data_IF_900265315644
#
_entry.id   IF_900265315644
#
_cell.length_a   1.000
_cell.length_b   1.000
_cell.length_c   1.000
_cell.angle_alpha   90.00
_cell.angle_beta   90.00
_cell.angle_gamma   90.00
#
_symmetry.space_group_name_H-M   'P 1'
#
loop_
_entity.id
_entity.type
_entity.pdbx_description
1 polymer ?
#
# COMPACT_ATOMS: atom_id res chain seq x y z
N UNK A 1 -46.75 25.15 21.75
CA UNK A 1 -45.23 25.70 21.96
C UNK A 1 -44.54 24.48 21.39
N UNK A 2 -43.88 24.03 20.54
CA UNK A 2 -43.05 23.08 19.99
C UNK A 2 -41.25 23.50 20.49
N UNK A 3 -41.70 22.47 21.32
CA UNK A 3 -39.87 22.37 22.35
C UNK A 3 -38.89 22.32 21.46
N UNK A 4 -38.04 23.23 21.53
CA UNK A 4 -36.44 23.42 20.97
C UNK A 4 -35.91 22.11 20.70
N UNK A 5 -35.98 22.17 19.21
CA UNK A 5 -35.17 20.78 18.81
C UNK A 5 -33.81 21.23 19.16
N UNK A 6 -32.75 20.12 20.20
CA UNK A 6 -31.30 20.11 20.61
C UNK A 6 -30.40 20.37 19.41
N UNK A 7 -30.08 21.41 19.28
CA UNK A 7 -29.05 21.47 17.99
C UNK A 7 -28.17 20.23 18.00
N UNK A 8 -27.93 19.34 16.97
CA UNK A 8 -26.95 18.59 16.65
C UNK A 8 -26.07 19.40 16.56
N UNK A 9 -24.69 19.89 17.69
CA UNK A 9 -23.77 20.50 17.94
C UNK A 9 -22.62 19.12 17.15
N UNK A 10 -21.65 20.74 16.36
CA UNK A 10 -20.78 19.98 15.28
C UNK A 10 -19.71 19.20 16.46
N UNK A 11 -19.98 17.48 16.02
CA UNK A 11 -18.72 16.69 16.34
C UNK A 11 -17.54 16.96 17.04
N UNK A 12 -17.44 17.64 18.25
CA UNK A 12 -16.02 17.82 18.82
C UNK A 12 -15.18 16.96 18.40
N UNK A 13 -14.05 16.80 17.88
CA UNK A 13 -13.11 15.68 17.76
C UNK A 13 -11.76 16.02 19.21
N UNK A 14 -12.59 17.33 19.57
CA UNK A 14 -11.42 17.22 21.05
C UNK A 14 -11.70 16.39 22.38
N UNK A 15 -11.17 15.54 22.57
CA UNK A 15 -11.42 14.45 23.67
C UNK A 15 -11.04 12.99 23.15
N UNK A 16 -11.35 12.76 21.42
CA UNK A 16 -11.59 11.61 20.81
C UNK A 16 -9.89 10.81 21.03
N UNK A 17 -9.82 9.84 21.43
CA UNK A 17 -8.46 8.88 20.88
C UNK A 17 -8.41 9.35 19.32
N UNK A 18 -7.20 9.56 19.52
CA UNK A 18 -6.48 10.01 18.05
C UNK A 18 -6.04 8.68 17.86
N UNK A 19 -6.38 8.36 16.48
CA UNK A 19 -6.35 6.95 15.72
C UNK A 19 -5.23 7.50 14.45
N UNK A 20 -3.82 6.84 14.88
CA UNK A 20 -3.09 7.04 13.65
C UNK A 20 -3.44 5.89 13.31
N UNK A 21 -3.82 5.95 11.74
CA UNK A 21 -4.16 5.02 10.26
C UNK A 21 -2.90 4.35 10.31
N UNK A 22 -2.87 3.40 10.69
CA UNK A 22 -1.62 2.24 10.34
C UNK A 22 -1.01 2.62 9.25
N UNK A 23 0.78 2.31 9.14
CA UNK A 23 1.11 2.57 7.53
C UNK A 23 0.56 1.45 6.78
N UNK A 24 0.24 -0.24 7.24
CA UNK A 24 -0.32 -0.83 6.33
C UNK A 24 -1.83 -0.80 5.89
N UNK A 25 -2.50 0.03 6.69
CA UNK A 25 -3.87 0.42 6.43
C UNK A 25 -3.53 1.40 5.07
N UNK A 26 -2.69 2.52 5.17
CA UNK A 26 -2.49 3.44 4.76
C UNK A 26 -2.21 3.00 2.84
N UNK A 27 -1.09 1.62 2.83
CA UNK A 27 -0.74 0.81 1.73
C UNK A 27 -1.80 -0.02 1.14
N UNK A 28 -2.64 -0.75 1.80
CA UNK A 28 -3.84 -1.29 1.39
C UNK A 28 -5.12 -0.18 0.71
N UNK A 29 -4.98 1.24 1.60
CA UNK A 29 -5.96 1.53 0.66
C UNK A 29 -5.91 2.09 -0.77
N UNK A 30 -4.20 2.67 -1.20
CA UNK A 30 -3.67 2.39 -1.84
C UNK A 30 -3.40 1.79 -3.05
N UNK A 31 -3.54 0.51 -2.86
CA UNK A 31 -3.72 -0.47 -3.73
C UNK A 31 -4.84 -0.76 -4.03
N UNK A 32 -5.82 -0.82 -2.96
CA UNK A 32 -7.38 -0.28 -3.73
C UNK A 32 -7.94 0.08 -4.84
N UNK A 33 -7.22 1.60 -4.17
CA UNK A 33 -7.25 2.66 -5.54
C UNK A 33 -6.71 2.04 -6.54
N UNK A 34 -5.54 2.15 -6.61
CA UNK A 34 -5.04 1.46 -7.93
C UNK A 34 -5.96 -0.06 -8.60
N UNK A 35 -6.03 -0.94 -7.73
CA UNK A 35 -6.78 -1.73 -8.27
C UNK A 35 -8.46 -1.04 -8.93
N UNK A 36 -8.43 -0.37 -8.45
CA UNK A 36 -10.16 0.16 -8.74
C UNK A 36 -9.86 1.09 -10.13
N UNK A 37 -8.47 1.91 -9.98
CA UNK A 37 -8.22 2.59 -11.26
C UNK A 37 -7.84 1.60 -12.26
N UNK A 38 -7.81 0.68 -12.28
CA UNK A 38 -7.22 -0.27 -13.20
C UNK A 38 -8.14 -1.03 -14.12
N UNK A 39 -9.59 -0.85 -12.92
CA UNK A 39 -10.57 -1.50 -13.37
C UNK A 39 -11.16 -0.61 -14.06
N UNK A 40 -10.92 0.42 -14.43
CA UNK A 40 -11.92 1.80 -14.46
C UNK A 40 -11.55 1.95 -15.75
N UNK A 41 -10.09 1.63 -15.70
CA UNK A 41 -9.21 2.08 -17.14
C UNK A 41 -9.49 0.57 -18.17
N UNK A 42 -9.81 -0.14 -17.66
CA UNK A 42 -10.07 -1.73 -18.20
C UNK A 42 -11.82 -1.40 -18.98
N UNK A 43 -12.50 -0.43 -18.24
CA UNK A 43 -14.14 -0.51 -18.87
C UNK A 43 -14.11 0.57 -19.39
N UNK A 44 -12.59 1.26 -19.92
CA UNK A 44 -12.99 2.52 -20.33
C UNK A 44 -13.74 4.05 -19.99
N UNK A 45 -13.92 3.89 -18.62
CA UNK A 45 -14.19 5.14 -17.89
C UNK A 45 -13.48 6.34 -17.08
N UNK A 46 -12.64 6.92 -18.39
CA UNK A 46 -11.33 7.71 -18.37
C UNK A 46 -12.56 8.86 -17.61
N UNK A 47 -12.71 9.29 -16.16
CA UNK A 47 -13.01 10.87 -15.84
C UNK A 47 -11.56 11.60 -15.56
N UNK A 48 -11.40 11.83 -16.55
CA UNK A 48 -10.70 13.43 -16.92
C UNK A 48 -10.60 14.54 -15.39
N UNK A 49 -10.06 14.20 -14.21
CA UNK A 49 -9.68 14.72 -13.03
C UNK A 49 -8.81 14.74 -12.51
N UNK A 50 -7.77 14.67 -12.84
CA UNK A 50 -6.70 14.89 -11.70
C UNK A 50 -5.76 15.35 -12.59
N UNK A 51 -6.22 16.63 -12.53
CA UNK A 51 -4.71 18.07 -13.10
C UNK A 51 -4.28 18.46 -11.55
N UNK A 52 -3.16 18.67 -11.29
CA UNK A 52 -2.20 19.21 -10.54
C UNK A 52 -2.53 20.56 -9.18
N UNK A 53 -1.77 20.62 -8.52
CA UNK A 53 -1.47 21.74 -7.67
C UNK A 53 -1.22 21.33 -6.06
N UNK A 54 0.20 21.90 -5.84
CA UNK A 54 0.19 22.16 -5.20
C UNK A 54 0.43 23.56 -4.91
N UNK A 55 0.33 24.50 -3.98
CA UNK A 55 -0.06 26.72 -3.85
C UNK A 55 -0.71 26.78 -2.87
N UNK A 56 -0.52 27.87 -2.41
CA UNK A 56 -1.07 28.68 -1.00
C UNK A 56 -2.05 29.44 -0.85
N UNK A 57 -2.88 29.74 0.08
CA UNK A 57 -3.84 31.35 0.62
C UNK A 57 -5.48 31.21 0.29
N UNK A 58 -5.78 31.30 1.32
CA UNK A 58 -6.64 32.07 1.76
C UNK A 58 -8.01 33.01 0.88
N UNK A 59 -8.66 32.76 1.31
CA UNK A 59 -10.18 34.19 1.36
C UNK A 59 -11.34 33.61 0.40
N UNK A 60 -12.35 33.18 1.17
CA UNK A 60 -14.01 34.40 1.37
C UNK A 60 -14.58 33.82 0.06
N UNK A 61 -15.95 33.67 0.45
CA UNK A 61 -17.24 33.76 -0.16
C UNK A 61 -18.11 32.96 -1.48
N UNK A 62 -19.08 32.18 -1.46
CA UNK A 62 -20.53 32.20 -1.22
C UNK A 62 -21.41 32.31 -2.64
N UNK A 63 -21.67 31.07 -2.81
CA UNK A 63 -23.18 30.96 -3.28
C UNK A 63 -23.65 30.96 -4.68
N UNK A 64 -24.14 29.98 -5.17
CA UNK A 64 -25.83 29.92 -5.63
C UNK A 64 -26.02 28.30 -5.69
N UNK A 65 -26.75 27.72 -5.46
CA UNK A 65 -27.69 26.72 -6.35
C UNK A 65 -28.50 27.37 -7.50
N UNK A 66 -29.64 26.34 -8.09
CA UNK A 66 -30.70 25.16 -7.35
C UNK A 66 -31.08 24.66 -8.66
N UNK A 67 -31.89 23.63 -8.21
CA UNK A 67 -31.60 22.05 -8.18
C UNK A 67 -33.11 21.63 -9.21
N UNK A 68 -32.48 20.07 -9.88
CA UNK A 68 -33.09 19.15 -10.32
C UNK A 68 -32.50 17.84 -10.61
N UNK A 69 -32.85 16.60 -10.49
CA UNK A 69 -34.02 16.04 -9.93
C UNK A 69 -33.43 14.61 -9.85
N UNK A 70 -34.04 13.62 -9.00
CA UNK A 70 -34.19 11.96 -9.29
C UNK A 70 -33.00 11.12 -9.70
N UNK A 71 -33.13 9.80 -9.59
CA UNK A 71 -33.66 9.03 -8.70
C UNK A 71 -32.77 7.91 -7.52
N UNK A 72 -32.73 7.67 -6.61
CA UNK A 72 -32.50 6.61 -5.74
C UNK A 72 -33.73 5.47 -5.99
N UNK A 73 -33.33 4.06 -5.95
CA UNK A 73 -34.26 3.49 -5.40
C UNK A 73 -33.60 2.67 -4.44
N UNK A 74 -34.31 2.38 -3.09
CA UNK A 74 -34.23 1.71 -1.97
C UNK A 74 -35.17 0.49 -2.24
N UNK A 75 -34.74 -0.78 -1.92
CA UNK A 75 -35.79 -2.14 -2.09
C UNK A 75 -35.28 -3.01 -1.14
N UNK A 76 -35.64 -3.20 -0.37
CA UNK A 76 -35.71 -4.40 1.16
C UNK A 76 -36.70 -5.48 0.68
N UNK A 77 -36.69 -6.65 1.46
CA UNK A 77 -36.67 -8.05 1.63
C UNK A 77 -35.78 -8.65 0.64
N UNK A 78 -35.65 -10.17 0.77
CA UNK A 78 -36.10 -10.81 1.87
C UNK A 78 -35.24 -12.22 2.36
N UNK A 79 -35.58 -12.64 3.16
CA UNK A 79 -34.68 -13.68 3.61
C UNK A 79 -34.98 -15.21 2.68
N UNK A 80 -33.38 -16.01 2.77
CA UNK A 80 -33.36 -17.13 2.39
C UNK A 80 -32.00 -18.25 2.86
N UNK A 81 -32.13 -18.34 3.83
CA UNK A 81 -32.11 -19.25 4.22
C UNK A 81 -31.98 -20.40 3.37
N UNK A 82 -30.52 -21.22 2.85
CA UNK A 82 -30.14 -21.99 1.86
C UNK A 82 -29.51 -22.89 2.45
N UNK A 83 -30.02 -23.70 3.11
CA UNK A 83 -28.97 -25.14 3.10
C UNK A 83 -28.47 -25.67 2.18
N UNK A 84 -27.06 -25.57 1.85
CA UNK A 84 -26.77 -25.78 0.80
C UNK A 84 -26.15 -28.04 0.76
N UNK A 85 -27.38 -28.51 0.89
CA UNK A 85 -27.43 -30.02 0.84
C UNK A 85 -26.37 -30.28 -1.03
N UNK A 86 -25.05 -30.86 -0.49
CA UNK A 86 -24.30 -31.16 -1.19
C UNK A 86 -24.02 -32.67 -0.98
N UNK A 87 -25.08 -34.08 -0.91
CA UNK A 87 -24.76 -34.55 -2.07
C UNK A 87 -23.39 -35.68 -1.30
N UNK A 88 -24.24 -36.84 -0.65
CA UNK A 88 -24.02 -38.26 -0.89
C UNK A 88 -22.99 -38.59 -1.71
N UNK A 89 -21.22 -38.87 -0.84
CA UNK A 89 -20.60 -39.63 -1.47
C UNK A 89 -20.72 -41.03 -1.66
N UNK A 90 -22.08 -41.55 -2.67
CA UNK A 90 -22.62 -42.76 -2.66
C UNK A 90 -23.54 -43.19 -4.00
N UNK A 91 -23.58 -42.73 -4.80
CA UNK A 91 -24.69 -42.41 -5.92
C UNK A 91 -24.66 -43.50 -6.99
N UNK A 92 -25.46 -44.66 -7.21
CA UNK A 92 -25.69 -45.88 -7.65
C UNK A 92 -25.89 -45.14 -8.99
N UNK A 93 -25.14 -45.56 -9.99
CA UNK A 93 -24.95 -44.95 -10.73
C UNK A 93 -26.46 -45.22 -11.74
N UNK A 94 -26.85 -43.47 -12.22
CA UNK A 94 -28.31 -43.68 -12.52
C UNK A 94 -28.73 -44.01 -13.87
N UNK A 95 -29.68 -45.04 -14.11
CA UNK A 95 -29.90 -45.81 -15.21
C UNK A 95 -28.43 -46.58 -16.10
N UNK A 96 -29.01 -46.79 -17.26
CA UNK A 96 -28.18 -47.46 -17.71
C UNK A 96 -26.48 -47.44 -17.84
N UNK A 97 -26.20 -46.08 -17.72
CA UNK A 97 -25.02 -45.52 -17.73
C UNK A 97 -23.93 -46.01 -17.25
N UNK A 98 -23.89 -47.48 -16.05
CA UNK A 98 -22.87 -48.83 -16.42
C UNK A 98 -22.64 -49.61 -17.05
N UNK A 99 -23.76 -49.83 -17.76
CA UNK A 99 -23.66 -50.77 -18.99
C UNK A 99 -23.10 -50.22 -20.29
N UNK A 100 -22.87 -49.19 -20.41
CA UNK A 100 -22.32 -48.41 -21.74
C UNK A 100 -20.65 -48.35 -21.33
N UNK A 101 -19.82 -48.77 -22.28
CA UNK A 101 -18.35 -48.28 -21.87
C UNK A 101 -18.10 -47.66 -22.31
N UNK A 102 -17.92 -46.23 -21.84
CA UNK A 102 -17.45 -44.94 -22.61
C UNK A 102 -16.11 -44.76 -23.00
N UNK A 103 -15.64 -45.20 -24.03
CA UNK A 103 -14.00 -44.95 -24.50
C UNK A 103 -14.24 -43.33 -25.09
N UNK A 104 -14.21 -42.49 -24.27
CA UNK A 104 -14.17 -41.18 -24.89
C UNK A 104 -12.57 -40.82 -24.16
N UNK A 105 -11.45 -40.49 -24.78
CA UNK A 105 -9.86 -39.93 -25.20
C UNK A 105 -9.72 -39.50 -24.29
N UNK A 106 -11.08 -38.37 -24.31
CA UNK A 106 -10.59 -36.83 -23.35
C UNK A 106 -11.86 -36.73 -22.11
N UNK A 107 -12.19 -38.33 -22.18
CA UNK A 107 -12.85 -38.56 -20.24
C UNK A 107 -11.79 -39.13 -19.74
N UNK A 108 -10.92 -39.49 -19.75
CA UNK A 108 -9.50 -40.18 -19.33
C UNK A 108 -9.53 -40.11 -17.26
N UNK A 109 -10.56 -40.33 -16.84
CA UNK A 109 -10.19 -40.01 -15.72
C UNK A 109 -10.57 -38.89 -14.73
N UNK A 110 -11.48 -38.53 -13.77
CA UNK A 110 -11.99 -37.15 -12.90
C UNK A 110 -10.58 -37.30 -12.49
N UNK A 111 -10.07 -36.25 -11.96
CA UNK A 111 -9.35 -35.27 -11.34
C UNK A 111 -8.47 -36.56 -10.46
N UNK A 112 -7.65 -37.45 -10.69
CA UNK A 112 -7.10 -38.18 -9.71
C UNK A 112 -5.67 -36.98 -9.50
N UNK A 113 -5.85 -36.67 -7.92
CA UNK A 113 -4.96 -36.00 -7.34
C UNK A 113 -3.87 -37.10 -6.81
N UNK A 114 -2.70 -36.78 -7.90
CA UNK A 114 -1.57 -37.77 -7.40
C UNK A 114 -1.05 -37.23 -6.67
N UNK A 115 -0.32 -37.54 -5.87
CA UNK A 115 0.64 -37.03 -4.84
C UNK A 115 1.79 -36.27 -5.20
N UNK A 116 2.29 -34.90 -4.50
CA UNK A 116 3.76 -34.00 -5.12
C UNK A 116 4.65 -34.95 -5.41
N UNK A 117 4.74 -36.72 -4.24
CA UNK A 117 5.77 -37.14 -4.52
C UNK A 117 6.15 -38.33 -5.69
N UNK A 118 4.93 -38.31 -6.21
CA UNK A 118 5.55 -39.37 -7.74
C UNK A 118 5.47 -38.70 -9.19
N UNK A 119 5.27 -37.08 -8.76
CA UNK A 119 5.79 -35.98 -9.85
C UNK A 119 7.25 -35.92 -9.73
N UNK A 120 7.93 -36.96 -10.58
CA UNK A 120 9.91 -37.19 -10.72
C UNK A 120 9.54 -35.82 -11.75
N UNK A 121 10.95 -35.24 -11.08
CA UNK A 121 11.86 -33.96 -12.01
C UNK A 121 11.57 -33.99 -13.89
N UNK A 122 10.32 -34.13 -14.01
CA UNK A 122 9.97 -33.34 -15.28
C UNK A 122 9.91 -31.38 -15.49
N UNK A 123 11.22 -31.46 -15.81
CA UNK A 123 11.75 -30.03 -16.25
C UNK A 123 10.68 -29.53 -17.03
N UNK A 124 9.47 -29.01 -16.53
CA UNK A 124 8.35 -28.76 -17.65
C UNK A 124 8.98 -27.19 -17.61
N UNK A 125 9.54 -26.91 -18.81
CA UNK A 125 10.14 -25.72 -19.57
C UNK A 125 9.01 -24.78 -19.27
N UNK A 126 8.90 -24.06 -18.52
CA UNK A 126 8.07 -22.82 -17.81
C UNK A 126 7.58 -22.09 -19.10
N UNK A 127 6.39 -22.05 -19.50
CA UNK A 127 5.72 -21.26 -20.13
C UNK A 127 6.38 -19.94 -20.51
N UNK A 128 6.38 -19.23 -22.00
CA UNK A 128 7.24 -18.23 -22.63
C UNK A 128 6.22 -17.37 -21.38
N UNK A 129 5.13 -17.39 -21.27
CA UNK A 129 4.74 -15.89 -20.44
C UNK A 129 4.97 -16.03 -18.83
N UNK A 130 5.58 -17.66 -18.47
CA UNK A 130 5.91 -17.53 -17.21
C UNK A 130 7.20 -17.45 -16.90
N UNK A 131 8.01 -17.25 -17.68
CA UNK A 131 9.54 -17.12 -17.59
C UNK A 131 9.58 -15.47 -17.84
N UNK A 132 8.68 -14.96 -18.41
CA UNK A 132 8.99 -13.32 -18.69
C UNK A 132 8.65 -12.98 -17.66
N UNK A 133 7.52 -13.15 -16.56
CA UNK A 133 6.87 -12.68 -15.48
C UNK A 133 7.77 -13.07 -13.97
N UNK A 134 8.64 -14.07 -14.32
CA UNK A 134 10.14 -14.30 -13.37
C UNK A 134 10.75 -13.48 -13.75
N UNK A 135 11.07 -13.46 -14.81
CA UNK A 135 12.25 -12.50 -15.11
C UNK A 135 11.70 -10.95 -14.73
N UNK A 136 10.80 -10.67 -14.95
CA UNK A 136 10.35 -9.19 -14.50
C UNK A 136 10.22 -9.18 -12.49
N UNK A 137 9.87 -10.61 -12.09
CA UNK A 137 10.03 -10.62 -10.84
C UNK A 137 11.57 -10.24 -9.95
N UNK A 138 12.28 -11.08 -10.83
CA UNK A 138 13.56 -11.03 -9.84
C UNK A 138 14.93 -9.52 -10.37
N UNK A 139 13.77 -8.89 -11.71
CA UNK A 139 14.57 -7.72 -12.18
C UNK A 139 14.25 -6.67 -11.18
N UNK A 140 13.06 -6.83 -10.59
CA UNK A 140 12.56 -6.20 -9.83
C UNK A 140 12.92 -6.33 -8.39
N UNK A 141 13.33 -7.29 -7.88
CA UNK A 141 14.03 -8.16 -6.74
C UNK A 141 15.19 -7.24 -6.62
N UNK A 142 16.25 -7.48 -7.91
CA UNK A 142 17.43 -7.67 -8.63
C UNK A 142 17.78 -5.68 -8.16
N UNK A 143 16.83 -4.84 -8.58
CA UNK A 143 16.57 -3.29 -8.59
C UNK A 143 16.59 -3.24 -7.46
N UNK A 144 15.50 -3.75 -6.22
CA UNK A 144 15.54 -3.42 -5.16
C UNK A 144 16.51 -3.72 -4.11
N UNK A 145 17.23 -4.75 -4.42
CA UNK A 145 18.40 -5.23 -3.88
C UNK A 145 19.56 -3.61 -3.79
N UNK A 146 19.71 -3.48 -5.08
CA UNK A 146 20.96 -2.65 -5.74
C UNK A 146 20.72 -1.32 -4.80
N UNK A 147 19.21 -1.00 -4.86
CA UNK A 147 18.95 0.16 -3.98
C UNK A 147 19.31 0.09 -2.67
N UNK A 148 18.58 -0.54 -2.06
CA UNK A 148 18.99 -1.06 -0.57
C UNK A 148 20.09 -1.00 -0.26
N UNK A 149 20.95 -1.63 -1.15
CA UNK A 149 22.79 -1.49 -1.24
C UNK A 149 23.22 -0.63 -1.85
N UNK A 150 22.25 0.57 -1.57
CA UNK A 150 23.40 2.24 -2.35
C UNK A 150 23.87 2.33 -3.51
N UNK A 151 22.97 1.25 -4.54
CA UNK A 151 24.31 1.19 -5.91
C UNK A 151 23.32 1.79 -6.85
N UNK A 152 22.31 1.79 -6.70
CA UNK A 152 21.55 2.76 -7.72
C UNK A 152 21.86 3.93 -7.71
N UNK A 153 21.25 4.95 -8.59
CA UNK A 153 21.90 6.58 -8.91
C UNK A 153 21.34 6.95 -7.70
N UNK A 154 20.13 6.74 -7.97
CA UNK A 154 18.97 7.35 -6.79
C UNK A 154 19.53 7.50 -5.30
N UNK A 155 19.94 6.36 -4.56
CA UNK A 155 20.49 6.19 -3.55
C UNK A 155 21.69 6.64 -3.32
N UNK A 156 22.81 6.33 -4.40
CA UNK A 156 24.05 7.12 -4.35
C UNK A 156 23.78 8.39 -3.93
N UNK A 157 22.50 8.98 -4.38
CA UNK A 157 22.77 10.46 -4.31
C UNK A 157 22.12 11.05 -2.94
N UNK A 158 21.43 10.19 -2.25
CA UNK A 158 20.68 10.04 -0.66
C UNK A 158 21.86 10.37 0.09
N UNK A 159 22.84 9.02 -0.31
CA UNK A 159 23.80 8.75 0.09
C UNK A 159 24.92 9.84 0.23
N UNK A 160 25.33 10.76 -0.63
CA UNK A 160 25.84 11.39 -0.53
C UNK A 160 25.42 13.08 -0.18
N UNK A 161 24.20 13.08 -0.48
CA UNK A 161 23.33 14.14 0.58
C UNK A 161 23.72 13.99 2.16
N UNK A 162 22.91 12.86 2.75
CA UNK A 162 23.64 12.63 3.53
C UNK A 162 24.95 12.65 4.21
N UNK A 163 25.99 12.29 3.50
CA UNK A 163 27.22 12.65 4.13
C UNK A 163 27.76 13.95 3.59
N UNK A 164 26.73 14.88 2.82
CA UNK A 164 27.40 15.92 3.19
C UNK A 164 26.60 17.01 4.82
N UNK A 165 25.72 16.16 4.48
CA UNK A 165 25.43 17.08 6.13
C UNK A 165 25.88 16.51 7.52
N UNK A 166 26.12 15.20 7.35
CA UNK A 166 27.46 14.67 8.49
C UNK A 166 28.47 15.27 8.17
N UNK A 167 29.12 15.54 7.01
CA UNK A 167 30.27 16.65 7.22
C UNK A 167 30.46 17.74 8.16
N UNK A 168 28.97 18.61 7.32
CA UNK A 168 28.81 20.31 8.24
C UNK A 168 28.37 19.90 9.27
N UNK A 169 27.81 18.59 10.20
CA UNK A 169 27.50 18.70 11.65
C UNK A 169 28.92 18.39 12.31
N UNK A 170 29.76 17.69 11.45
CA UNK A 170 31.21 17.65 11.90
C UNK A 170 32.14 18.77 12.55
N UNK A 171 32.19 19.83 11.14
CA UNK A 171 32.88 20.75 11.25
C UNK A 171 32.35 21.87 12.14
N UNK A 172 31.36 21.74 12.05
CA UNK A 172 30.27 22.47 12.69
C UNK A 172 30.42 22.35 14.50
N UNK A 173 30.30 20.96 14.86
CA UNK A 173 30.80 20.18 16.68
C UNK A 173 32.87 20.68 16.37
N UNK A 174 33.59 20.40 15.26
CA UNK A 174 34.86 21.07 15.39
C UNK A 174 35.19 22.43 15.91
N UNK A 175 34.51 23.08 15.48
CA UNK A 175 34.30 24.90 15.07
C UNK A 175 34.09 24.96 17.07
N UNK A 176 32.74 24.63 16.82
CA UNK A 176 32.34 25.11 18.41
C UNK A 176 33.41 24.27 19.54
N UNK A 177 34.01 23.07 19.68
CA UNK A 177 34.99 22.66 20.44
C UNK A 177 36.23 23.41 19.95
N UNK A 178 36.62 24.23 19.34
CA UNK A 178 37.53 24.95 18.94
C UNK A 178 37.80 26.08 19.58
N UNK A 179 36.20 26.53 18.99
CA UNK A 179 35.96 28.07 19.90
C UNK A 179 35.98 27.53 21.43
N UNK A 180 35.30 26.98 22.15
CA UNK A 180 35.20 26.73 23.45
C UNK A 180 36.54 26.50 24.01
N UNK A 181 37.94 25.33 23.67
CA UNK A 181 38.81 25.16 23.82
C UNK A 181 39.89 26.83 24.09
N UNK A 182 39.66 27.80 22.80
CA UNK A 182 40.29 28.83 22.87
C UNK A 182 39.78 29.75 23.76
N UNK A 183 38.34 29.92 24.25
CA UNK A 183 37.62 30.05 25.34
C UNK A 183 38.33 30.06 26.46
N UNK A 184 38.72 28.80 26.63
CA UNK A 184 38.76 28.62 27.54
C UNK A 184 40.62 28.81 28.11
N UNK A 185 40.97 28.32 27.02
CA UNK A 185 42.84 29.24 27.33
C UNK A 185 42.84 30.67 27.74
N UNK A 186 41.88 31.41 27.04
CA UNK A 186 42.23 32.62 26.36
C UNK A 186 41.85 33.44 28.66
N UNK A 187 40.64 32.22 28.86
CA UNK A 187 40.53 32.76 30.53
C UNK A 187 41.06 32.26 31.31
N UNK A 188 42.41 31.58 31.26
CA UNK A 188 43.43 30.41 31.71
C UNK A 188 44.30 31.72 31.77
N UNK A 189 44.87 32.26 30.53
CA UNK A 189 45.98 33.22 30.17
C UNK A 189 45.27 34.16 30.99
N UNK A 190 44.23 34.68 30.90
CA UNK A 190 43.83 35.97 31.82
C UNK A 190 43.72 35.64 33.46
N UNK A 191 43.48 34.28 33.86
CA UNK A 191 43.39 34.27 35.37
C UNK A 191 44.65 34.12 35.82
N UNK A 192 45.42 33.46 34.80
CA UNK A 192 47.49 33.77 35.55
C UNK A 192 48.02 35.10 35.54
N UNK A 193 47.65 35.76 34.39
CA UNK A 193 48.05 37.09 34.48
C UNK A 193 47.17 37.87 35.69
N UNK A 194 46.02 37.42 36.07
CA UNK A 194 45.50 38.43 37.53
C UNK A 194 45.80 37.79 38.35
N UNK A 195 46.54 36.73 38.69
CA UNK A 195 46.96 36.13 40.24
C UNK A 195 48.70 36.68 40.47
N UNK A 196 49.20 36.88 39.30
CA UNK A 196 50.66 37.45 39.43
C UNK A 196 51.14 39.18 39.34
N UNK A 197 49.91 39.64 39.73
CA UNK A 197 50.11 41.42 39.53
C UNK A 197 49.48 41.34 41.27
#
# INVERSE_FOLDING_TARGET
MPRGGGGRGKRSHKGQRRQFTEPEDLKAQAEKEERERQWRKQRGIESDEEQEGEGAADGTKEETAPPAAVAKPASGSDSSESESSEEDEGGKAKGVEHLIEVENPNRAGGKRNKKVSELGDATTTLSRREREELEKQEARRRYQQLHMAGKTDEAQADLARLAIIRKQREDAARKKDEERRAKEEAKEVAAKTKGKS
#
